data_IF_911556041471
#
_entry.id   IF_911556041471
#
_cell.length_a   1.000
_cell.length_b   1.000
_cell.length_c   1.000
_cell.angle_alpha   90.00
_cell.angle_beta   90.00
_cell.angle_gamma   90.00
#
_symmetry.space_group_name_H-M   'P 1'
#
loop_
_entity.id
_entity.type
_entity.pdbx_description
1 polymer ?
#
# COMPACT_ATOMS: atom_id res chain seq x y z
N UNK A 1 4.00 10.00 -0.18
CA UNK A 1 2.58 10.03 -0.07
C UNK A 1 2.53 9.74 1.83
N UNK A 2 1.97 10.08 2.49
CA UNK A 2 2.29 10.05 3.92
C UNK A 2 0.59 9.86 4.22
N UNK A 3 0.43 8.34 4.52
CA UNK A 3 -0.62 8.30 4.78
C UNK A 3 -1.19 7.66 6.27
N UNK A 4 0.10 7.55 7.11
CA UNK A 4 -0.13 6.57 8.65
C UNK A 4 -0.96 7.26 8.96
N UNK A 5 -1.98 6.67 10.13
CA UNK A 5 -3.49 6.54 11.28
C UNK A 5 -4.34 7.18 10.10
N UNK A 6 -4.44 6.76 9.06
CA UNK A 6 -5.66 6.78 8.11
C UNK A 6 -6.12 5.33 7.83
N UNK A 7 -7.47 5.21 8.28
CA UNK A 7 -8.12 4.05 8.45
C UNK A 7 -8.46 3.54 6.35
N UNK A 8 -8.02 2.87 5.80
CA UNK A 8 -7.75 2.80 4.63
C UNK A 8 -8.85 1.86 4.42
N UNK A 9 -10.03 2.78 3.96
CA UNK A 9 -11.46 1.95 3.55
C UNK A 9 -11.26 1.22 2.28
N UNK A 10 -11.97 0.23 1.63
CA UNK A 10 -12.01 -0.77 0.55
C UNK A 10 -11.46 -0.23 -0.82
N UNK A 11 -12.30 0.98 -0.74
CA UNK A 11 -12.52 2.03 -2.29
C UNK A 11 -10.87 2.99 -2.07
N UNK A 12 -10.23 2.83 -1.30
CA UNK A 12 -9.76 4.20 -0.69
C UNK A 12 -7.90 2.84 -0.99
N UNK A 13 -8.09 1.86 -0.26
CA UNK A 13 -6.66 0.99 -0.86
C UNK A 13 -6.75 0.42 -2.19
N UNK A 14 -8.27 0.15 -2.65
CA UNK A 14 -8.64 -0.27 -4.73
C UNK A 14 -7.48 1.07 -5.10
N UNK A 15 -8.11 2.14 -4.91
CA UNK A 15 -7.63 3.68 -5.07
C UNK A 15 -5.84 3.37 -5.44
N UNK A 16 -5.86 3.43 -4.49
CA UNK A 16 -3.49 3.34 -3.98
C UNK A 16 -3.51 2.49 -5.08
N UNK A 17 -3.68 1.02 -5.15
CA UNK A 17 -3.33 0.13 -6.18
C UNK A 17 -3.47 0.53 -7.15
N UNK A 18 -4.74 0.60 -8.06
CA UNK A 18 -4.65 1.19 -9.20
C UNK A 18 -3.75 2.19 -9.57
N UNK A 19 -3.35 3.20 -8.32
CA UNK A 19 -2.56 4.29 -8.92
C UNK A 19 -1.22 3.74 -8.77
N UNK A 20 -0.70 3.05 -7.63
CA UNK A 20 0.36 2.03 -7.79
C UNK A 20 1.13 1.43 -9.04
N UNK A 21 -0.43 0.80 -9.90
CA UNK A 21 -0.18 0.22 -10.87
C UNK A 21 0.19 1.18 -12.24
N UNK A 22 -0.15 2.12 -11.84
CA UNK A 22 -0.13 2.97 -13.44
C UNK A 22 1.31 3.81 -13.56
N UNK A 23 1.55 2.99 -15.04
CA UNK A 23 2.77 3.64 -15.67
C UNK A 23 3.32 4.93 -15.21
N UNK A 24 2.70 6.13 -14.98
CA UNK A 24 3.10 7.24 -14.59
C UNK A 24 3.56 7.59 -13.71
N UNK A 25 2.86 6.82 -12.29
CA UNK A 25 2.95 6.87 -10.79
C UNK A 25 4.43 6.85 -10.55
N UNK A 26 4.90 8.46 -9.93
CA UNK A 26 6.00 8.95 -9.90
C UNK A 26 6.73 8.41 -8.35
N UNK A 27 5.39 7.97 -7.75
CA UNK A 27 5.60 8.12 -6.19
C UNK A 27 6.68 7.30 -5.65
N UNK A 28 7.39 7.58 -4.63
CA UNK A 28 8.98 6.81 -4.47
C UNK A 28 8.69 6.40 -3.40
N UNK A 29 8.16 7.37 -2.09
CA UNK A 29 7.99 6.87 -0.76
C UNK A 29 6.75 6.86 -0.37
N UNK A 30 5.69 5.69 0.34
CA UNK A 30 4.58 5.46 0.57
C UNK A 30 4.82 5.22 1.71
N UNK A 31 3.99 5.71 3.26
CA UNK A 31 3.88 5.38 4.40
C UNK A 31 2.19 5.36 4.35
N UNK A 32 2.26 3.51 5.09
CA UNK A 32 0.71 3.21 5.55
C UNK A 32 0.65 2.81 6.66
N UNK A 33 1.75 3.31 7.55
CA UNK A 33 1.53 2.98 8.73
C UNK A 33 0.44 2.86 9.74
N UNK A 34 0.18 1.86 10.63
CA UNK A 34 -1.17 2.22 11.80
C UNK A 34 -2.50 2.58 10.86
N UNK A 35 -2.64 1.53 9.55
CA UNK A 35 -3.67 2.22 8.45
C UNK A 35 -4.70 0.88 8.52
N UNK A 36 -4.73 -0.07 9.99
CA UNK A 36 -5.98 -1.19 9.88
C UNK A 36 -5.56 -2.08 8.78
N UNK A 37 -4.54 -2.42 7.84
CA UNK A 37 -4.21 -3.25 6.79
C UNK A 37 -4.04 -4.65 7.33
N UNK A 38 -4.61 -5.13 7.27
CA UNK A 38 -4.92 -6.38 7.27
C UNK A 38 -3.99 -7.47 6.25
N UNK A 39 -4.15 -9.12 6.83
CA UNK A 39 -3.75 -10.09 5.49
C UNK A 39 -3.85 -9.85 4.48
N UNK A 40 -5.67 -9.95 4.11
CA UNK A 40 -6.64 -9.38 2.95
C UNK A 40 -5.71 -8.60 2.24
N UNK A 41 -5.18 -7.35 2.33
CA UNK A 41 -4.94 -6.37 1.72
C UNK A 41 -3.35 -6.64 1.14
N UNK A 42 -2.80 -7.27 1.46
CA UNK A 42 -1.26 -7.64 1.11
C UNK A 42 -1.21 -8.24 -0.47
N UNK A 43 -2.22 -9.09 -0.48
CA UNK A 43 -2.38 -9.78 -2.45
C UNK A 43 -2.25 -8.59 -3.14
N UNK A 44 -3.15 -7.60 -3.36
CA UNK A 44 -3.68 -6.26 -3.79
C UNK A 44 -1.96 -5.52 -3.67
N UNK A 45 -1.46 -5.03 -2.55
CA UNK A 45 -0.96 -4.11 -2.22
C UNK A 45 0.46 -4.81 -3.29
N UNK A 46 1.24 -6.41 -2.70
CA UNK A 46 2.29 -6.84 -3.38
C UNK A 46 1.72 -6.95 -5.04
N UNK A 47 0.97 -7.43 -5.98
CA UNK A 47 0.71 -7.29 -7.18
C UNK A 47 0.49 -5.91 -7.91
N UNK A 48 0.26 -4.91 -6.80
CA UNK A 48 0.34 -2.98 -7.36
C UNK A 48 2.44 -2.94 -7.24
N UNK A 49 3.06 -3.50 -6.18
CA UNK A 49 4.53 -3.30 -5.78
C UNK A 49 5.48 -3.71 -7.37
N UNK A 50 4.78 -5.01 -7.62
CA UNK A 50 5.31 -5.97 -8.73
C UNK A 50 5.60 -5.15 -10.04
N UNK A 51 4.28 -4.29 -10.59
CA UNK A 51 4.40 -3.24 -11.31
C UNK A 51 4.75 -1.70 -11.79
N UNK A 52 4.83 -1.19 -9.96
CA UNK A 52 5.43 -0.40 -9.73
C UNK A 52 6.79 -0.68 -9.70
N UNK A 53 7.46 0.22 -10.50
CA UNK A 53 9.51 0.56 -10.95
C UNK A 53 9.53 1.80 -10.08
N UNK A 54 8.51 2.61 -9.22
CA UNK A 54 9.08 3.43 -8.76
C UNK A 54 9.06 3.83 -7.15
N UNK A 55 8.87 3.14 -7.05
CA UNK A 55 8.59 2.93 -5.18
C UNK A 55 9.94 2.62 -4.51
N UNK A 56 10.15 3.04 -3.78
CA UNK A 56 11.31 2.79 -2.87
C UNK A 56 11.58 2.71 -1.93
N UNK A 57 10.75 3.13 -1.24
CA UNK A 57 10.46 3.17 0.53
C UNK A 57 8.64 2.91 0.40
N UNK A 58 8.78 1.79 1.59
CA UNK A 58 7.14 1.29 2.11
C UNK A 58 7.24 1.13 3.45
N UNK A 59 6.74 1.78 3.90
CA UNK A 59 6.59 1.61 5.42
C UNK A 59 4.91 0.89 6.01
N UNK A 60 4.60 -0.13 6.22
CA UNK A 60 3.53 -1.09 7.08
C UNK A 60 3.47 -1.20 8.65
N UNK A 61 4.57 -0.45 9.18
CA UNK A 61 4.89 -0.57 10.37
C UNK A 61 3.26 -0.74 10.82
N UNK A 62 2.73 -1.56 12.05
CA UNK A 62 1.89 -1.03 13.36
C UNK A 62 0.23 -1.41 12.38
N UNK A 63 0.49 -2.37 11.44
CA UNK A 63 -0.79 -2.99 11.25
C UNK A 63 -0.57 -4.70 11.19
N UNK A 64 -1.60 -5.27 11.30
CA UNK A 64 -2.19 -6.73 11.40
C UNK A 64 -1.81 -8.21 10.30
N UNK A 65 -0.56 -7.31 9.65
CA UNK A 65 -0.50 -8.11 8.58
C UNK A 65 -0.30 -9.74 8.72
N UNK A 66 0.02 -10.23 10.21
CA UNK A 66 -0.25 -11.80 10.16
C UNK A 66 0.94 -12.16 9.92
N UNK A 67 1.69 -13.35 9.69
CA UNK A 67 2.56 -14.13 8.65
C UNK A 67 2.41 -14.29 7.09
N UNK A 68 1.28 -14.67 7.44
CA UNK A 68 0.89 -14.70 5.67
C UNK A 68 0.55 -13.29 4.95
N UNK A 69 0.67 -12.15 5.79
CA UNK A 69 0.86 -10.96 4.54
C UNK A 69 1.89 -10.52 4.27
#
# INVERSE_FOLDING_TARGET
LNLTANELLDEGAKLLYMTLRYPTCFLQRLSLEDCHLTEAYCKDLSSALIVNQRLTHLCLAKNALGDRG
#
